data_IF_529749250784
#
_entry.id   IF_529749250784
#
_cell.length_a   1.000
_cell.length_b   1.000
_cell.length_c   1.000
_cell.angle_alpha   90.00
_cell.angle_beta   90.00
_cell.angle_gamma   90.00
#
_symmetry.space_group_name_H-M   'P 1'
#
loop_
_entity.id
_entity.type
_entity.pdbx_description
1 polymer ?
#
# COMPACT_ATOMS: atom_id res chain seq x y z
N UNK A 1 -18.63 14.35 42.01
CA UNK A 1 -19.78 14.33 40.35
C UNK A 1 -19.85 15.88 40.29
N UNK A 2 -19.48 16.55 39.51
CA UNK A 2 -19.85 18.29 39.01
C UNK A 2 -21.06 18.55 38.35
N UNK A 3 -21.83 18.95 39.21
CA UNK A 3 -23.20 19.22 38.32
C UNK A 3 -23.29 19.27 37.07
N UNK A 4 -23.74 18.81 35.92
CA UNK A 4 -23.59 18.82 34.44
C UNK A 4 -25.01 19.96 33.90
N UNK A 5 -25.55 20.23 34.66
CA UNK A 5 -26.51 21.39 34.77
C UNK A 5 -25.49 22.74 35.01
N UNK A 6 -24.60 23.09 36.13
CA UNK A 6 -24.26 24.26 36.21
C UNK A 6 -23.34 24.37 35.42
N UNK A 7 -21.76 23.36 35.13
CA UNK A 7 -21.37 23.74 33.89
C UNK A 7 -21.99 23.76 32.90
N UNK A 8 -23.06 23.54 32.25
CA UNK A 8 -23.93 23.99 30.90
C UNK A 8 -24.49 25.35 31.10
N UNK A 9 -24.72 26.08 32.06
CA UNK A 9 -24.99 27.11 32.40
C UNK A 9 -23.95 28.22 32.29
N UNK A 10 -22.66 27.92 32.60
CA UNK A 10 -21.61 28.50 32.62
C UNK A 10 -21.47 28.50 30.84
N UNK A 11 -21.08 27.56 30.28
CA UNK A 11 -20.65 27.68 28.50
C UNK A 11 -21.70 28.42 27.92
N UNK A 12 -23.25 28.30 28.52
CA UNK A 12 -24.21 29.11 28.05
C UNK A 12 -23.99 30.76 28.21
N UNK A 13 -23.50 31.05 29.79
CA UNK A 13 -22.87 32.64 29.95
C UNK A 13 -21.76 33.03 29.02
N UNK A 14 -21.01 32.04 28.42
CA UNK A 14 -19.85 31.99 27.50
C UNK A 14 -20.19 31.99 25.99
N UNK A 15 -21.53 31.89 26.24
CA UNK A 15 -22.49 31.69 24.08
C UNK A 15 -21.50 30.48 23.77
N UNK A 16 -21.46 29.73 24.28
CA UNK A 16 -20.87 28.26 23.88
C UNK A 16 -21.60 27.60 23.83
N UNK A 17 -23.13 27.91 23.22
CA UNK A 17 -24.56 27.44 23.01
C UNK A 17 -24.55 25.80 22.35
N UNK A 18 -23.73 25.82 21.64
CA UNK A 18 -23.66 23.86 21.02
C UNK A 18 -22.90 23.32 22.27
N UNK A 19 -21.88 23.71 22.87
CA UNK A 19 -21.23 22.64 24.07
C UNK A 19 -22.06 22.90 25.25
N UNK A 20 -22.94 23.88 25.21
CA UNK A 20 -24.23 23.87 26.87
C UNK A 20 -25.11 23.30 26.62
N UNK A 21 -25.61 22.99 25.23
CA UNK A 21 -26.75 21.92 24.89
C UNK A 21 -26.14 20.58 24.97
N UNK A 22 -24.86 20.30 24.51
CA UNK A 22 -24.36 18.91 24.79
C UNK A 22 -24.51 18.35 26.34
N UNK A 23 -24.50 19.42 27.13
CA UNK A 23 -23.69 19.06 28.28
C UNK A 23 -25.37 19.10 29.13
N UNK A 24 -26.80 19.55 28.91
CA UNK A 24 -27.69 19.73 28.99
C UNK A 24 -28.58 18.35 28.48
N UNK A 25 -27.99 17.60 27.68
CA UNK A 25 -28.30 16.61 26.88
C UNK A 25 -28.17 15.91 27.69
N UNK A 26 -26.64 15.54 28.04
CA UNK A 26 -26.08 14.85 29.20
C UNK A 26 -26.51 15.18 30.37
N UNK A 27 -26.60 15.64 30.86
CA UNK A 27 -27.88 16.32 32.07
C UNK A 27 -29.06 15.50 32.48
N UNK A 28 -29.51 15.52 31.10
CA UNK A 28 -31.15 14.99 30.83
C UNK A 28 -31.21 13.55 30.83
N UNK A 29 -30.24 12.89 30.07
CA UNK A 29 -29.83 11.55 30.37
C UNK A 29 -29.36 10.66 31.51
N UNK A 30 -29.04 11.65 32.61
CA UNK A 30 -29.22 11.28 33.92
C UNK A 30 -30.13 11.81 34.56
N UNK A 31 -31.11 12.69 34.60
CA UNK A 31 -32.26 13.06 35.10
C UNK A 31 -32.79 13.84 34.32
N UNK A 32 -33.88 13.41 33.65
CA UNK A 32 -34.81 14.14 33.00
C UNK A 32 -36.01 14.63 33.64
N UNK A 33 -36.32 14.50 35.04
CA UNK A 33 -37.15 14.94 35.98
C UNK A 33 -37.40 16.38 36.25
N UNK A 34 -36.10 17.00 35.61
CA UNK A 34 -35.74 18.62 36.21
C UNK A 34 -36.18 19.24 34.83
N UNK A 35 -37.50 19.91 35.00
CA UNK A 35 -38.12 21.25 34.09
C UNK A 35 -36.54 22.54 33.40
N UNK A 36 -35.95 23.01 34.72
CA UNK A 36 -35.13 23.73 34.18
C UNK A 36 -34.00 23.36 33.04
N UNK A 37 -33.55 21.70 32.99
CA UNK A 37 -32.64 21.41 32.24
C UNK A 37 -33.50 21.58 30.92
N UNK A 38 -34.66 21.06 30.74
CA UNK A 38 -35.15 21.03 29.45
C UNK A 38 -35.57 22.67 28.68
N UNK A 39 -36.24 23.95 30.12
CA UNK A 39 -35.77 25.07 29.69
C UNK A 39 -34.68 25.15 28.89
N UNK A 40 -33.55 25.13 29.60
CA UNK A 40 -31.71 25.94 28.92
C UNK A 40 -31.79 24.81 27.77
N UNK A 41 -32.30 24.08 27.75
CA UNK A 41 -31.61 23.40 26.67
C UNK A 41 -32.57 23.52 25.26
N UNK A 42 -33.82 24.18 25.53
CA UNK A 42 -34.59 25.40 24.69
C UNK A 42 -34.30 26.28 24.45
N UNK A 43 -33.25 26.94 25.16
CA UNK A 43 -33.11 28.53 24.95
C UNK A 43 -31.64 28.13 24.10
N UNK A 44 -30.66 27.43 24.55
CA UNK A 44 -30.19 26.66 23.52
C UNK A 44 -30.17 26.52 22.18
N UNK A 45 -31.00 25.41 22.19
CA UNK A 45 -31.90 25.56 20.41
C UNK A 45 -32.11 26.14 20.12
N UNK A 46 -32.82 27.60 20.59
CA UNK A 46 -33.22 29.13 20.22
C UNK A 46 -32.17 29.90 19.54
N UNK A 47 -31.22 29.47 20.58
CA UNK A 47 -30.02 30.60 20.25
C UNK A 47 -28.98 29.84 18.94
N UNK A 48 -29.38 28.54 19.12
CA UNK A 48 -28.52 27.78 17.20
C UNK A 48 -29.53 27.55 16.31
N UNK A 49 -30.89 28.62 16.51
CA UNK A 49 -31.53 28.81 15.44
C UNK A 49 -32.80 27.30 15.26
N UNK A 50 -32.48 26.08 16.10
CA UNK A 50 -33.63 24.82 15.88
C UNK A 50 -34.48 25.39 16.74
N UNK A 51 -35.74 25.79 15.70
CA UNK A 51 -36.59 26.19 16.51
C UNK A 51 -37.36 25.32 16.68
N UNK A 52 -37.83 23.85 16.40
CA UNK A 52 -38.81 22.58 16.70
C UNK A 52 -37.99 22.34 17.27
N UNK A 53 -36.94 21.88 17.83
CA UNK A 53 -36.22 21.26 18.73
C UNK A 53 -36.37 22.61 20.29
N UNK A 54 -36.13 23.45 19.75
CA UNK A 54 -36.75 24.42 20.79
C UNK A 54 -38.00 24.28 21.87
N UNK A 55 -39.13 24.14 20.56
CA UNK A 55 -40.31 24.35 21.01
C UNK A 55 -40.85 22.94 21.93
N UNK A 56 -40.43 22.08 21.45
CA UNK A 56 -40.32 20.57 22.08
C UNK A 56 -40.04 20.69 23.34
N UNK A 57 -38.75 21.05 23.56
CA UNK A 57 -38.23 21.63 25.06
C UNK A 57 -38.93 22.36 25.99
N UNK A 58 -39.44 23.62 25.50
CA UNK A 58 -40.36 23.89 26.29
C UNK A 58 -41.41 23.21 26.58
N UNK A 59 -42.01 22.42 25.64
CA UNK A 59 -43.08 21.65 26.02
C UNK A 59 -43.08 20.76 26.77
N UNK A 60 -42.04 20.06 27.08
CA UNK A 60 -41.52 18.89 27.73
C UNK A 60 -41.15 19.79 29.04
N UNK A 61 -40.83 20.78 29.25
CA UNK A 61 -40.44 22.12 30.98
C UNK A 61 -41.86 21.73 31.19
N UNK A 62 -43.05 22.37 30.29
CA UNK A 62 -44.43 22.90 30.91
C UNK A 62 -45.11 21.58 31.40
N UNK A 63 -45.08 20.41 31.14
CA UNK A 63 -44.91 18.76 31.15
C UNK A 63 -44.95 18.72 32.43
N UNK A 64 -43.66 18.97 32.58
CA UNK A 64 -43.05 18.95 34.05
C UNK A 64 -43.27 19.47 35.20
N UNK A 65 -43.68 21.03 34.48
CA UNK A 65 -44.11 22.06 35.98
C UNK A 65 -45.16 23.27 35.37
N UNK A 66 -46.61 22.20 35.29
CA UNK A 66 -47.62 23.22 34.61
C UNK A 66 -48.07 24.66 35.27
N UNK A 67 -48.39 25.88 34.27
CA UNK A 67 -48.26 27.02 34.66
C UNK A 67 -47.16 27.71 35.00
N UNK A 68 -46.39 27.17 34.70
CA UNK A 68 -44.70 28.17 34.68
C UNK A 68 -44.50 29.00 33.17
N UNK A 69 -44.52 29.99 33.86
CA UNK A 69 -44.94 31.78 32.96
C UNK A 69 -43.79 32.03 32.10
N UNK A 70 -42.44 31.42 33.09
CA UNK A 70 -41.19 31.51 32.03
C UNK A 70 -41.02 30.52 31.01
N UNK A 71 -41.51 29.49 30.89
CA UNK A 71 -41.36 28.26 30.20
C UNK A 71 -42.77 28.79 28.84
N UNK A 72 -43.71 29.09 29.32
CA UNK A 72 -45.15 29.23 28.47
C UNK A 72 -44.24 30.71 27.54
N UNK A 73 -43.82 32.00 28.42
CA UNK A 73 -42.99 32.94 27.44
C UNK A 73 -42.11 32.59 26.39
N UNK A 74 -41.34 31.59 26.99
CA UNK A 74 -40.28 30.78 26.21
C UNK A 74 -41.23 30.10 24.99
N UNK A 75 -41.93 29.24 25.49
CA UNK A 75 -42.51 28.50 23.96
C UNK A 75 -43.51 29.50 23.31
N UNK A 76 -44.05 30.80 23.74
CA UNK A 76 -44.48 31.82 22.47
C UNK A 76 -43.71 32.36 21.63
N UNK A 77 -42.59 32.59 22.66
CA UNK A 77 -41.59 33.65 21.36
C UNK A 77 -41.26 32.91 20.63
N UNK A 78 -41.19 31.70 20.96
CA UNK A 78 -40.76 30.37 19.36
C UNK A 78 -41.95 30.24 18.61
N UNK A 79 -42.95 29.94 18.83
CA UNK A 79 -43.57 29.77 17.68
C UNK A 79 -44.32 31.03 17.20
N UNK A 80 -44.26 32.00 17.78
CA UNK A 80 -43.97 33.53 17.08
C UNK A 80 -43.15 33.91 16.61
N UNK A 81 -41.71 33.29 16.23
CA UNK A 81 -40.77 33.86 15.51
C UNK A 81 -41.20 33.20 14.09
N UNK A 82 -41.03 34.50 12.88
CA UNK A 82 -41.33 34.56 12.06
C UNK A 82 -40.53 33.49 11.45
N UNK A 83 -41.06 32.85 10.42
CA UNK A 83 -41.11 31.57 9.33
C UNK A 83 -39.64 31.56 8.49
N UNK A 84 -39.08 33.28 8.41
CA UNK A 84 -37.85 33.71 7.96
C UNK A 84 -36.35 32.73 8.34
N UNK A 85 -36.57 32.56 9.49
CA UNK A 85 -35.25 31.67 10.08
C UNK A 85 -35.62 30.49 9.94
N UNK A 86 -36.59 29.62 10.24
CA UNK A 86 -37.05 28.32 9.85
C UNK A 86 -36.88 28.13 8.35
N UNK A 87 -36.66 29.21 7.21
CA UNK A 87 -36.73 29.06 5.82
C UNK A 87 -34.84 28.71 5.86
N UNK A 88 -34.39 29.81 6.61
CA UNK A 88 -32.64 30.02 6.21
C UNK A 88 -32.09 28.80 6.68
N UNK A 89 -32.57 28.24 7.86
CA UNK A 89 -31.88 26.33 8.04
C UNK A 89 -32.41 25.71 7.65
N UNK A 90 -33.75 25.22 7.04
CA UNK A 90 -34.23 24.55 6.27
C UNK A 90 -32.79 24.16 4.65
N UNK A 91 -32.70 25.48 4.49
CA UNK A 91 -31.89 25.70 2.78
C UNK A 91 -30.37 25.07 3.62
N UNK A 92 -29.62 25.68 5.05
CA UNK A 92 -28.42 24.92 4.95
C UNK A 92 -28.61 23.35 5.78
N UNK A 93 -29.77 23.18 5.67
CA UNK A 93 -29.74 21.35 5.91
C UNK A 93 -29.55 20.58 4.70
N UNK A 94 -30.43 21.25 4.03
CA UNK A 94 -30.77 20.80 2.73
C UNK A 94 -29.26 20.97 1.47
N UNK A 95 -28.62 21.97 2.12
CA UNK A 95 -27.50 22.12 1.65
C UNK A 95 -26.05 21.42 2.04
N UNK A 96 -26.00 20.54 3.48
CA UNK A 96 -25.50 19.57 4.05
C UNK A 96 -26.01 18.34 3.38
N UNK A 97 -27.49 17.73 3.67
CA UNK A 97 -28.39 16.62 3.42
C UNK A 97 -27.78 16.21 1.58
N UNK A 98 -27.46 17.28 0.83
CA UNK A 98 -27.19 17.33 -0.53
C UNK A 98 -25.70 17.15 -0.57
N UNK A 99 -24.84 17.53 -0.11
CA UNK A 99 -23.58 16.94 -0.04
C UNK A 99 -23.40 15.74 0.39
N UNK A 100 -23.72 15.29 1.85
CA UNK A 100 -23.92 13.53 2.16
C UNK A 100 -23.95 12.65 0.87
N UNK A 101 -25.09 12.43 -0.14
CA UNK A 101 -24.65 11.62 -1.52
C UNK A 101 -24.01 11.90 -2.45
N UNK A 102 -23.01 13.09 -2.36
CA UNK A 102 -22.31 13.52 -3.15
C UNK A 102 -21.16 12.92 -2.48
N UNK A 103 -20.54 12.64 -1.17
CA UNK A 103 -19.46 12.53 -0.83
C UNK A 103 -19.43 10.57 -0.88
N UNK A 104 -20.84 10.40 -0.81
CA UNK A 104 -21.13 8.81 -0.86
C UNK A 104 -20.88 8.36 -2.52
N UNK A 105 -21.09 9.11 -2.91
CA UNK A 105 -20.95 8.63 -4.35
C UNK A 105 -19.20 8.96 -5.20
N UNK A 106 -18.74 10.25 -4.54
CA UNK A 106 -16.61 10.47 -4.58
C UNK A 106 -16.48 9.11 -4.06
N UNK A 107 -16.74 8.49 -2.81
CA UNK A 107 -15.79 7.49 -1.89
C UNK A 107 -15.98 6.26 -2.64
N UNK A 108 -17.28 5.85 -3.21
CA UNK A 108 -17.71 4.59 -4.25
C UNK A 108 -17.14 4.69 -5.60
N UNK A 109 -16.60 5.96 -5.72
CA UNK A 109 -16.04 6.26 -7.79
C UNK A 109 -14.66 5.63 -7.19
N UNK A 110 -13.68 6.29 -6.22
CA UNK A 110 -12.40 5.85 -5.17
C UNK A 110 -12.26 4.60 -5.52
N UNK A 111 -13.20 4.21 -4.56
CA UNK A 111 -13.33 2.79 -4.15
C UNK A 111 -13.09 1.68 -5.31
N UNK A 112 -14.05 2.12 -6.35
CA UNK A 112 -13.99 1.37 -7.64
C UNK A 112 -13.06 1.13 -8.56
N UNK A 113 -12.14 2.64 -8.54
CA UNK A 113 -11.00 2.91 -9.14
C UNK A 113 -10.30 2.02 -9.09
N UNK A 114 -9.67 1.98 -7.06
CA UNK A 114 -8.78 1.22 -6.50
C UNK A 114 -8.79 -0.51 -7.11
N UNK A 115 -9.94 -0.44 -6.84
CA UNK A 115 -10.24 -2.22 -7.33
C UNK A 115 -10.31 -2.31 -8.76
N UNK A 116 -10.50 -1.85 -9.59
CA UNK A 116 -10.17 -1.52 -10.94
C UNK A 116 -8.65 -1.86 -11.18
N UNK A 117 -7.97 -0.93 -10.32
CA UNK A 117 -6.05 -1.15 -10.46
C UNK A 117 -5.87 -2.15 -9.94
N UNK A 118 -6.29 -2.67 -8.93
CA UNK A 118 -5.45 -4.14 -8.66
C UNK A 118 -5.88 -5.25 -9.12
N UNK A 119 -7.12 -5.30 -10.13
CA UNK A 119 -7.89 -6.36 -11.24
C UNK A 119 -6.91 -6.36 -12.16
N UNK A 120 -6.51 -5.36 -12.76
CA UNK A 120 -5.47 -4.65 -13.82
C UNK A 120 -4.27 -5.14 -13.19
N UNK A 121 -3.77 -5.13 -12.06
CA UNK A 121 -2.38 -5.46 -11.96
C UNK A 121 -2.11 -6.91 -11.63
N UNK A 122 -3.35 -7.69 -11.49
CA UNK A 122 -3.26 -9.09 -11.70
C UNK A 122 -3.75 -9.64 -13.05
N UNK A 123 -4.18 -8.99 -13.47
CA UNK A 123 -4.31 -9.68 -15.21
C UNK A 123 -3.03 -9.27 -15.36
N UNK A 124 -2.30 -7.80 -15.51
CA UNK A 124 -1.04 -7.75 -16.40
C UNK A 124 0.35 -9.44 -15.49
N UNK A 125 0.34 -9.11 -14.33
CA UNK A 125 0.87 -10.77 -13.64
C UNK A 125 0.75 -11.32 -14.33
N UNK A 126 -0.83 -11.93 -13.75
CA UNK A 126 -1.40 -13.14 -14.78
C UNK A 126 -0.96 -13.51 -16.50
N UNK A 127 -1.09 -12.45 -16.92
CA UNK A 127 -0.72 -12.57 -18.47
C UNK A 127 0.76 -12.39 -18.60
N UNK A 128 1.68 -11.72 -17.69
CA UNK A 128 2.95 -11.58 -17.63
C UNK A 128 3.48 -13.31 -17.07
N UNK A 129 3.11 -13.43 -16.26
CA UNK A 129 3.08 -15.49 -15.70
C UNK A 129 2.69 -16.36 -16.89
N UNK A 130 1.80 -16.12 -17.54
CA UNK A 130 1.35 -17.62 -18.74
C UNK A 130 2.48 -17.16 -19.65
N UNK A 131 3.24 -15.87 -20.07
CA UNK A 131 3.83 -15.78 -21.23
C UNK A 131 5.64 -15.62 -20.25
N UNK A 132 5.79 -16.18 -19.11
CA UNK A 132 6.90 -16.30 -18.70
C UNK A 132 7.01 -17.81 -17.91
N UNK A 133 5.78 -18.52 -17.64
CA UNK A 133 5.66 -20.31 -16.70
C UNK A 133 6.52 -20.00 -15.46
N UNK A 134 6.52 -18.62 -14.99
CA UNK A 134 7.76 -18.62 -13.82
C UNK A 134 7.38 -17.38 -12.82
N UNK A 135 7.58 -17.56 -11.65
CA UNK A 135 6.79 -16.94 -10.76
C UNK A 135 8.50 -16.09 -9.84
N UNK A 136 9.00 -15.16 -9.88
CA UNK A 136 8.55 -14.13 -10.75
C UNK A 136 8.83 -13.80 -12.22
N UNK A 137 8.35 -13.44 -12.90
CA UNK A 137 8.58 -13.91 -14.40
C UNK A 137 9.18 -12.15 -14.47
N UNK A 138 9.23 -11.20 -13.69
CA UNK A 138 9.92 -9.85 -14.08
C UNK A 138 10.98 -9.84 -12.36
N UNK A 139 12.22 -9.55 -13.04
CA UNK A 139 13.27 -9.46 -11.65
C UNK A 139 14.03 -7.96 -12.17
N UNK A 140 14.31 -7.24 -11.13
CA UNK A 140 15.45 -5.85 -11.50
C UNK A 140 17.06 -6.20 -11.17
N UNK A 141 18.01 -5.56 -12.07
CA UNK A 141 19.15 -6.12 -11.40
C UNK A 141 19.44 -5.32 -10.67
N UNK A 142 20.36 -5.57 -9.62
CA UNK A 142 20.78 -4.66 -8.41
C UNK A 142 22.41 -4.82 -8.37
N UNK A 143 22.96 -6.13 -9.22
CA UNK A 143 23.85 -5.76 -8.75
C UNK A 143 25.25 -5.81 -10.61
N UNK A 144 26.42 -5.46 -10.20
CA UNK A 144 26.82 -5.34 -11.02
C UNK A 144 27.62 -6.52 -11.83
N UNK A 145 27.53 -7.68 -11.12
CA UNK A 145 28.48 -8.91 -11.50
C UNK A 145 27.91 -9.55 -13.05
N UNK A 146 27.36 -8.81 -13.71
CA UNK A 146 26.26 -9.13 -15.03
C UNK A 146 26.72 -7.66 -15.84
N UNK A 147 27.71 -7.06 -15.38
CA UNK A 147 27.84 -5.59 -16.30
C UNK A 147 28.90 -5.73 -17.29
N UNK A 148 29.11 -5.94 -18.42
CA UNK A 148 28.01 -4.71 -19.33
C UNK A 148 27.05 -5.37 -19.81
N UNK A 149 26.98 -6.38 -19.78
CA UNK A 149 25.94 -7.43 -20.95
C UNK A 149 24.63 -7.10 -20.23
N UNK A 150 24.35 -6.89 -18.84
CA UNK A 150 23.34 -6.35 -18.23
C UNK A 150 23.65 -5.53 -16.98
N UNK A 151 23.32 -4.19 -16.77
CA UNK A 151 23.21 -3.36 -16.11
C UNK A 151 22.26 -3.14 -14.54
N UNK A 152 23.07 -2.30 -13.86
CA UNK A 152 22.16 -2.41 -12.32
C UNK A 152 20.90 -0.96 -13.03
N UNK A 153 19.46 -1.55 -12.72
CA UNK A 153 18.57 -1.01 -13.00
C UNK A 153 17.95 -1.31 -14.41
N UNK A 154 18.52 -2.26 -14.91
CA UNK A 154 17.66 -3.41 -16.26
C UNK A 154 16.68 -3.78 -15.61
N UNK A 155 15.37 -4.14 -16.49
CA UNK A 155 14.15 -4.65 -15.89
C UNK A 155 14.47 -6.03 -17.25
N UNK A 156 14.61 -7.39 -16.18
CA UNK A 156 14.86 -8.46 -16.90
C UNK A 156 13.45 -9.40 -17.23
N UNK A 157 12.97 -9.47 -18.10
CA UNK A 157 11.93 -10.63 -18.23
C UNK A 157 12.47 -12.55 -17.98
N UNK A 158 11.94 -13.01 -16.92
CA UNK A 158 12.62 -14.22 -16.39
C UNK A 158 11.37 -15.34 -17.53
N UNK A 159 11.59 -16.55 -17.85
CA UNK A 159 11.04 -17.26 -18.44
C UNK A 159 11.05 -19.07 -18.05
N UNK A 160 10.51 -19.82 -17.70
CA UNK A 160 10.79 -21.05 -17.46
C UNK A 160 11.66 -21.96 -18.08
N UNK A 161 13.01 -22.56 -17.89
CA UNK A 161 14.32 -22.86 -18.58
C UNK A 161 13.90 -23.65 -19.73
N UNK A 162 13.11 -24.01 -19.62
CA UNK A 162 11.91 -24.69 -21.46
C UNK A 162 11.46 -24.04 -22.10
N UNK A 163 11.23 -23.08 -21.96
CA UNK A 163 10.12 -22.23 -21.89
C UNK A 163 11.48 -21.39 -23.70
N UNK A 164 10.67 -21.57 -24.80
CA UNK A 164 11.73 -20.64 -25.60
C UNK A 164 12.56 -21.56 -26.28
N UNK A 165 12.93 -22.57 -25.96
CA UNK A 165 14.06 -23.50 -25.88
C UNK A 165 15.07 -24.51 -25.28
N UNK A 166 15.13 -25.23 -25.06
CA UNK A 166 15.64 -25.45 -23.84
C UNK A 166 17.23 -25.01 -23.20
N UNK A 167 17.52 -24.52 -22.30
CA UNK A 167 18.61 -23.81 -21.41
C UNK A 167 19.83 -24.71 -21.99
N UNK A 168 20.77 -23.58 -22.62
CA UNK A 168 22.03 -23.83 -23.28
C UNK A 168 23.00 -23.17 -22.38
N UNK A 169 23.90 -23.62 -21.77
CA UNK A 169 25.30 -23.66 -21.42
C UNK A 169 25.91 -22.71 -22.09
N UNK A 170 27.15 -21.92 -21.64
CA UNK A 170 28.08 -21.14 -22.55
C UNK A 170 28.63 -22.09 -23.64
N UNK A 171 29.11 -23.12 -23.40
CA UNK A 171 29.74 -24.27 -23.77
C UNK A 171 28.39 -24.14 -25.41
N UNK A 172 27.61 -24.91 -24.91
CA UNK A 172 26.86 -25.63 -25.35
C UNK A 172 26.35 -24.43 -26.68
N UNK A 173 26.34 -22.85 -26.28
CA UNK A 173 26.29 -22.04 -26.88
C UNK A 173 27.31 -21.29 -28.06
N UNK A 174 28.09 -21.75 -27.93
CA UNK A 174 29.55 -21.45 -28.23
C UNK A 174 29.05 -22.60 -30.02
N UNK A 175 28.29 -23.55 -29.58
CA UNK A 175 28.40 -24.66 -30.44
C UNK A 175 26.98 -24.64 -31.42
N UNK A 176 26.03 -24.16 -30.61
CA UNK A 176 24.64 -23.68 -30.97
C UNK A 176 24.11 -22.66 -31.40
N UNK A 177 25.80 -21.73 -31.65
CA UNK A 177 24.79 -20.14 -31.86
C UNK A 177 24.00 -19.47 -30.95
N UNK A 178 23.78 -19.99 -29.96
CA UNK A 178 22.40 -19.32 -29.04
C UNK A 178 23.15 -18.03 -28.13
N UNK A 179 22.98 -16.86 -28.67
CA UNK A 179 23.43 -15.81 -27.90
C UNK A 179 22.38 -15.27 -26.68
N UNK A 180 22.60 -15.17 -25.57
CA UNK A 180 22.35 -13.97 -24.36
C UNK A 180 23.03 -12.96 -24.11
N UNK A 181 22.28 -11.25 -24.76
CA UNK A 181 22.85 -10.25 -24.49
C UNK A 181 24.70 -9.96 -24.78
N UNK A 182 24.46 -10.80 -25.97
CA UNK A 182 25.73 -10.22 -26.28
C UNK A 182 26.81 -11.05 -26.47
N UNK A 183 26.21 -12.54 -25.58
CA UNK A 183 27.71 -13.19 -24.86
C UNK A 183 26.81 -14.86 -25.50
N UNK A 184 27.63 -16.11 -26.02
CA UNK A 184 27.14 -17.44 -25.91
C UNK A 184 26.79 -18.13 -24.91
N UNK A 185 25.11 -18.90 -24.97
CA UNK A 185 24.64 -19.76 -23.74
C UNK A 185 23.56 -18.56 -23.00
N UNK A 186 22.75 -19.23 -22.25
CA UNK A 186 21.69 -18.38 -21.19
C UNK A 186 21.97 -18.17 -20.15
N UNK A 187 21.86 -16.86 -19.52
CA UNK A 187 21.80 -16.57 -18.17
C UNK A 187 20.47 -16.83 -16.89
N UNK A 188 20.68 -17.50 -16.28
CA UNK A 188 20.13 -18.20 -15.48
C UNK A 188 20.28 -17.31 -14.17
N UNK A 189 18.45 -17.89 -13.76
CA UNK A 189 18.50 -17.05 -12.56
C UNK A 189 18.55 -18.48 -11.07
N UNK A 190 18.65 -18.31 -10.20
CA UNK A 190 18.67 -19.75 -9.76
C UNK A 190 19.05 -19.40 -8.26
N UNK A 191 18.43 -20.12 -7.17
CA UNK A 191 18.65 -20.11 -5.50
C UNK A 191 19.92 -21.02 -4.93
N UNK A 192 21.10 -19.84 -4.47
CA UNK A 192 22.33 -20.72 -3.93
C UNK A 192 22.31 -21.64 -3.01
N UNK A 193 22.69 -22.69 -3.28
CA UNK A 193 22.64 -24.00 -2.57
C UNK A 193 20.84 -24.39 -2.34
N UNK A 194 19.75 -24.28 -2.76
CA UNK A 194 18.86 -24.58 -3.18
C UNK A 194 17.89 -23.22 -1.84
N UNK A 195 19.02 -22.51 -1.22
CA UNK A 195 18.43 -21.28 -0.19
C UNK A 195 17.05 -20.55 -0.76
N UNK A 196 15.87 -20.73 -0.01
CA UNK A 196 15.02 -19.55 -0.65
C UNK A 196 14.85 -18.54 0.09
N UNK A 197 15.62 -18.38 1.30
CA UNK A 197 15.38 -17.19 2.20
C UNK A 197 16.46 -16.10 1.81
N UNK A 198 17.55 -16.14 1.05
CA UNK A 198 18.56 -15.43 -0.06
C UNK A 198 18.05 -14.98 -1.12
N UNK A 199 18.55 -14.22 -1.20
CA UNK A 199 18.65 -13.44 -2.62
C UNK A 199 18.73 -14.32 -3.87
N UNK A 200 17.98 -14.68 -4.77
CA UNK A 200 18.50 -15.49 -6.31
C UNK A 200 20.11 -14.60 -6.72
N UNK A 201 20.30 -15.57 -7.42
CA UNK A 201 21.64 -15.07 -7.89
C UNK A 201 21.47 -15.28 -9.71
N UNK A 202 21.77 -14.14 -10.39
CA UNK A 202 21.40 -14.02 -11.78
C UNK A 202 23.15 -14.03 -12.41
N UNK A 203 23.83 -15.29 -13.04
CA UNK A 203 24.33 -15.32 -13.93
C UNK A 203 24.50 -16.19 -14.54
N UNK A 204 25.60 -16.14 -15.60
CA UNK A 204 25.64 -17.16 -16.94
C UNK A 204 25.71 -18.67 -16.90
N UNK A 205 25.14 -19.51 -17.22
CA UNK A 205 25.39 -20.93 -17.04
C UNK A 205 26.69 -21.02 -18.37
N UNK A 206 27.72 -21.61 -17.41
CA UNK A 206 28.99 -21.62 -18.00
C UNK A 206 29.35 -23.40 -18.72
N UNK A 207 29.16 -24.23 -18.19
CA UNK A 207 28.80 -25.56 -18.00
C UNK A 207 28.24 -26.39 -17.53
N UNK A 208 27.97 -27.70 -17.39
CA UNK A 208 27.30 -28.74 -16.71
C UNK A 208 28.74 -29.53 -16.60
N UNK A 209 28.56 -30.27 -14.94
CA UNK A 209 29.73 -30.89 -14.90
C UNK A 209 28.26 -31.91 -13.80
N UNK A 210 29.86 -33.01 -14.01
CA UNK A 210 29.23 -34.56 -13.18
C UNK A 210 29.43 -34.69 -11.39
N UNK A 211 29.13 -35.35 -10.67
CA UNK A 211 29.47 -35.43 -9.69
C UNK A 211 30.86 -36.16 -9.75
N UNK A 212 31.81 -35.47 -8.78
CA UNK A 212 33.24 -35.76 -8.66
C UNK A 212 34.02 -35.30 -9.66
N UNK A 213 33.70 -34.36 -11.06
CA UNK A 213 34.32 -34.16 -11.99
C UNK A 213 35.50 -33.08 -11.69
N UNK A 214 36.66 -32.77 -12.00
CA UNK A 214 37.27 -32.20 -11.56
C UNK A 214 37.76 -30.73 -12.90
N UNK A 215 37.31 -29.48 -12.78
CA UNK A 215 37.61 -28.82 -13.38
C UNK A 215 38.33 -27.55 -12.98
N UNK A 216 39.84 -27.80 -14.06
CA UNK A 216 40.49 -26.13 -13.73
C UNK A 216 39.82 -25.03 -14.12
N UNK A 217 40.06 -24.18 -13.02
CA UNK A 217 39.69 -23.18 -12.61
C UNK A 217 41.08 -21.82 -12.09
N UNK A 218 40.89 -20.77 -13.29
CA UNK A 218 41.73 -19.96 -13.75
C UNK A 218 41.35 -18.54 -12.58
N UNK A 219 42.24 -17.91 -12.14
CA UNK A 219 41.93 -16.56 -11.46
C UNK A 219 43.05 -15.53 -11.11
N UNK A 220 43.39 -15.06 -12.31
CA UNK A 220 44.34 -14.30 -12.65
C UNK A 220 45.30 -15.05 -13.34
N UNK A 221 46.64 -15.14 -12.51
CA UNK A 221 47.78 -15.97 -12.83
C UNK A 221 47.72 -17.39 -11.82
N UNK A 222 46.88 -17.67 -11.37
CA UNK A 222 46.77 -19.02 -9.98
C UNK A 222 45.51 -19.85 -10.74
N UNK A 223 45.96 -21.11 -11.20
CA UNK A 223 45.45 -22.51 -11.55
C UNK A 223 45.09 -23.43 -10.17
N UNK A 224 43.85 -23.31 -9.94
CA UNK A 224 43.33 -24.39 -9.05
C UNK A 224 42.78 -25.61 -9.86
N UNK A 225 42.45 -26.62 -9.12
CA UNK A 225 41.41 -27.68 -9.40
C UNK A 225 40.31 -27.82 -8.65
N UNK A 226 39.16 -27.70 -9.28
CA UNK A 226 37.83 -27.63 -8.31
C UNK A 226 36.43 -29.37 -8.70
N UNK A 227 37.08 -29.77 -7.41
CA UNK A 227 35.95 -31.22 -7.65
C UNK A 227 34.76 -30.43 -7.44
N UNK A 228 33.82 -31.30 -8.40
CA UNK A 228 32.09 -31.05 -8.32
C UNK A 228 31.33 -31.71 -7.19
N UNK A 229 31.36 -31.40 -6.21
CA UNK A 229 30.38 -32.76 -5.04
C UNK A 229 29.34 -33.16 -5.31
N UNK A 230 28.84 -32.72 -6.44
CA UNK A 230 27.66 -33.20 -7.29
C UNK A 230 27.13 -32.76 -8.55
N UNK A 231 26.43 -33.26 -9.22
CA UNK A 231 25.63 -32.88 -10.99
C UNK A 231 25.18 -31.39 -10.87
N UNK A 232 25.13 -30.36 -11.67
CA UNK A 232 25.04 -28.83 -11.73
C UNK A 232 25.64 -28.45 -12.96
N UNK A 233 25.15 -27.04 -13.10
CA UNK A 233 25.69 -26.11 -13.63
C UNK A 233 26.43 -25.54 -12.43
N UNK A 234 27.57 -24.71 -13.36
CA UNK A 234 29.03 -24.29 -13.02
C UNK A 234 28.09 -22.66 -13.79
N UNK A 235 28.53 -21.46 -12.41
CA UNK A 235 27.81 -20.21 -13.22
C UNK A 235 28.91 -19.25 -13.00
N UNK A 236 28.60 -18.16 -13.59
CA UNK A 236 29.60 -17.26 -13.69
C UNK A 236 29.06 -15.81 -14.11
N UNK A 237 29.11 -14.39 -12.71
CA UNK A 237 28.58 -13.24 -13.45
C UNK A 237 29.82 -13.09 -14.69
N UNK A 238 29.30 -12.43 -15.97
CA UNK A 238 29.77 -11.37 -17.32
C UNK A 238 31.12 -10.86 -16.49
N UNK A 239 31.04 -9.94 -15.83
CA UNK A 239 31.95 -9.70 -14.97
C UNK A 239 32.71 -9.58 -13.73
N UNK A 240 32.50 -10.97 -13.56
CA UNK A 240 33.80 -11.60 -12.27
C UNK A 240 34.52 -12.24 -13.06
N UNK A 241 35.27 -12.50 -11.92
CA UNK A 241 37.04 -12.59 -12.27
C UNK A 241 36.92 -14.56 -12.71
N UNK A 242 36.23 -15.19 -11.88
CA UNK A 242 35.73 -16.61 -11.69
C UNK A 242 34.41 -16.83 -11.79
N UNK A 243 34.51 -18.21 -11.67
CA UNK A 243 33.25 -19.21 -11.51
C UNK A 243 32.84 -18.61 -9.99
N UNK A 244 31.24 -18.82 -9.61
CA UNK A 244 30.78 -18.62 -8.74
C UNK A 244 31.20 -20.06 -7.36
N UNK A 245 30.87 -21.14 -7.71
CA UNK A 245 32.03 -21.70 -7.09
C UNK A 245 33.27 -21.84 -6.20
N UNK A 246 34.06 -20.88 -6.47
CA UNK A 246 35.34 -20.53 -6.36
C UNK A 246 35.44 -19.27 -5.70
N UNK A 247 34.71 -18.33 -6.07
CA UNK A 247 34.70 -16.95 -6.00
C UNK A 247 34.33 -16.61 -4.37
N UNK A 248 33.52 -17.51 -3.96
CA UNK A 248 32.28 -16.99 -2.52
C UNK A 248 32.83 -17.76 -1.46
N UNK A 249 34.13 -17.62 -1.04
CA UNK A 249 34.01 -19.02 0.53
C UNK A 249 33.03 -18.65 1.58
N UNK A 250 32.02 -17.89 1.97
CA UNK A 250 31.06 -17.44 2.60
C UNK A 250 29.98 -16.32 2.09
N UNK A 251 29.35 -16.66 0.76
CA UNK A 251 28.22 -15.64 0.10
C UNK A 251 26.89 -15.28 1.26
N UNK A 252 27.17 -14.12 1.84
CA UNK A 252 25.53 -13.48 2.66
C UNK A 252 24.81 -14.93 3.59
N UNK A 253 26.22 -15.07 4.15
CA UNK A 253 25.77 -16.02 5.20
C UNK A 253 25.27 -17.78 5.00
N UNK A 254 25.29 -17.98 3.78
CA UNK A 254 24.86 -19.17 2.99
C UNK A 254 25.75 -20.16 3.67
N UNK A 255 27.10 -19.74 4.68
CA UNK A 255 27.32 -21.52 5.63
C UNK A 255 28.50 -22.26 4.85
N UNK A 256 29.09 -21.32 3.56
CA UNK A 256 30.02 -21.97 2.84
C UNK A 256 30.17 -21.61 1.29
N UNK A 257 30.84 -22.22 0.30
CA UNK A 257 30.55 -22.18 -1.31
C UNK A 257 29.38 -21.92 -1.76
N UNK A 258 29.23 -21.03 -2.89
CA UNK A 258 27.91 -22.15 -3.75
C UNK A 258 28.57 -23.02 -4.61
N UNK A 259 27.61 -23.93 -4.68
CA UNK A 259 27.85 -25.40 -4.93
C UNK A 259 27.25 -25.15 -6.85
N UNK A 260 27.64 -26.24 -7.23
CA UNK A 260 27.60 -26.30 -8.97
C UNK A 260 25.50 -25.99 -8.52
N UNK A 261 25.09 -25.59 -9.72
CA UNK A 261 23.47 -25.07 -9.76
C UNK A 261 22.86 -26.33 -10.13
N UNK A 262 22.08 -27.01 -9.39
CA UNK A 262 21.35 -27.97 -9.82
C UNK A 262 19.58 -27.55 -10.49
N UNK A 263 19.25 -28.20 -11.11
CA UNK A 263 18.50 -28.02 -12.10
C UNK A 263 17.12 -27.39 -11.19
N UNK A 264 16.59 -28.08 -10.08
CA UNK A 264 15.84 -27.98 -9.00
C UNK A 264 15.83 -26.55 -8.61
N UNK A 265 17.55 -25.76 -8.58
CA UNK A 265 17.86 -24.84 -7.50
C UNK A 265 17.09 -23.41 -8.79
N UNK A 266 17.35 -23.70 -10.10
CA UNK A 266 16.98 -22.44 -11.01
C UNK A 266 15.58 -22.23 -10.94
N UNK A 267 15.32 -20.97 -10.92
CA UNK A 267 14.03 -20.13 -11.00
C UNK A 267 13.81 -20.00 -12.23
N UNK A 268 14.60 -19.71 -13.31
CA UNK A 268 14.46 -19.95 -14.56
C UNK A 268 15.46 -19.18 -15.62
N UNK A 269 15.17 -19.11 -16.83
CA UNK A 269 16.51 -18.57 -17.14
C UNK A 269 15.91 -16.93 -17.70
N UNK A 270 16.61 -15.80 -18.19
CA UNK A 270 16.28 -14.57 -18.58
C UNK A 270 16.23 -14.55 -20.12
N UNK A 271 14.97 -14.00 -20.27
CA UNK A 271 14.78 -13.76 -22.00
C UNK A 271 15.25 -12.61 -22.94
N UNK A 272 14.41 -11.66 -22.11
CA UNK A 272 15.13 -10.15 -22.66
C UNK A 272 15.64 -9.13 -21.81
N UNK A 273 15.79 -8.04 -21.58
CA UNK A 273 15.86 -6.87 -20.92
C UNK A 273 15.28 -5.36 -21.63
N UNK A 274 15.23 -4.99 -20.50
CA UNK A 274 14.56 -3.85 -20.44
C UNK A 274 15.21 -2.74 -19.96
N UNK A 275 16.24 -1.74 -20.24
CA UNK A 275 17.28 -1.07 -19.96
C UNK A 275 16.54 0.55 -19.60
N UNK A 276 17.04 0.09 -18.20
CA UNK A 276 17.00 1.52 -16.91
C UNK A 276 15.52 1.91 -16.72
N UNK A 277 14.31 0.91 -16.87
CA UNK A 277 13.35 0.46 -16.52
C UNK A 277 12.70 0.27 -15.06
N UNK A 278 13.91 -0.58 -14.26
CA UNK A 278 14.21 -1.08 -12.81
C UNK A 278 14.14 0.02 -12.33
N UNK A 279 14.34 1.75 -12.63
CA UNK A 279 14.62 2.36 -11.64
C UNK A 279 13.14 3.05 -11.42
N UNK A 280 12.05 2.33 -12.19
CA UNK A 280 10.38 3.16 -12.04
C UNK A 280 10.44 2.62 -10.83
N UNK A 281 10.51 0.69 -11.02
CA UNK A 281 10.20 0.01 -9.93
C UNK A 281 10.93 0.26 -8.27
N UNK A 282 11.89 0.82 -8.54
CA UNK A 282 12.55 1.15 -7.40
C UNK A 282 12.04 2.03 -6.39
N UNK A 283 11.60 3.15 -7.39
CA UNK A 283 11.07 4.67 -6.45
C UNK A 283 9.53 4.49 -6.68
N UNK A 284 9.18 3.08 -7.10
CA UNK A 284 7.54 3.41 -6.99
C UNK A 284 6.92 4.00 -5.38
N UNK A 285 7.13 3.29 -4.39
CA UNK A 285 6.90 3.63 -2.87
C UNK A 285 7.17 5.12 -2.42
N UNK A 286 7.99 5.76 -2.91
CA UNK A 286 8.60 7.38 -2.49
C UNK A 286 7.42 7.94 -3.25
N UNK A 287 7.14 7.40 -4.51
CA UNK A 287 6.13 7.84 -5.27
C UNK A 287 4.67 7.89 -4.91
N UNK A 288 4.23 7.09 -4.21
CA UNK A 288 2.88 6.51 -3.59
C UNK A 288 3.12 7.50 -2.80
N UNK A 289 3.93 7.47 -1.63
CA UNK A 289 3.76 8.33 -0.87
C UNK A 289 3.88 9.80 -0.87
N UNK A 290 4.73 10.42 -1.86
CA UNK A 290 4.19 11.69 -2.36
C UNK A 290 2.74 11.70 -2.83
N UNK A 291 2.36 11.11 -3.80
CA UNK A 291 0.64 11.15 -4.05
C UNK A 291 -0.20 10.95 -2.78
N UNK A 292 -0.02 10.41 -2.00
CA UNK A 292 -0.76 10.14 -0.54
C UNK A 292 -0.66 11.63 0.15
N UNK A 293 0.39 11.97 0.13
CA UNK A 293 0.55 13.28 0.80
C UNK A 293 0.27 14.45 0.00
N UNK A 294 -0.02 14.48 -1.58
CA UNK A 294 -0.73 15.43 -2.41
C UNK A 294 -2.24 15.08 -1.90
N UNK A 295 -3.00 13.96 -2.16
CA UNK A 295 -4.44 13.45 -1.94
C UNK A 295 -4.30 14.06 -0.84
N UNK A 296 -3.88 13.99 0.40
CA UNK A 296 -4.04 14.60 2.34
C UNK A 296 -4.12 16.05 1.88
N UNK A 297 -3.37 16.59 1.08
CA UNK A 297 -3.39 18.12 0.79
C UNK A 297 -4.62 18.89 0.11
N UNK A 298 -4.56 18.39 -0.61
CA UNK A 298 -6.23 18.44 -1.40
C UNK A 298 -6.97 18.12 -0.70
N UNK A 299 -7.54 17.36 0.51
CA UNK A 299 -9.05 16.88 1.54
C UNK A 299 -8.68 18.20 2.35
N UNK A 300 -7.41 18.23 2.81
CA UNK A 300 -7.30 19.11 3.83
C UNK A 300 -7.57 20.73 3.85
N UNK A 301 -7.22 20.81 2.10
CA UNK A 301 -7.46 22.13 1.75
C UNK A 301 -9.13 22.71 1.81
N UNK A 302 -9.49 21.93 0.93
CA UNK A 302 -11.34 21.50 0.74
C UNK A 302 -11.75 21.37 1.68
N UNK A 303 -11.63 21.40 3.16
CA UNK A 303 -12.20 21.72 4.68
C UNK A 303 -12.01 23.33 4.64
N UNK A 304 -10.97 23.80 4.59
CA UNK A 304 -10.71 25.08 4.83
C UNK A 304 -11.98 26.05 3.87
#
# INVERSE_FOLDING_TARGET
MDDLFKIGLQKYRESKYAEARDLFLLSIQNDDSNPKTWNALGICYTKLGQIDEASNCYDTALMLDPGNATYEKNLRIVNETPTKIKAKNVKSIQKTAKKEPQIKKIITSIFLFCIFFILLQWFIGLGIYLIGGVWPSIVVMEAESMAPNMNVGDLILVVAGDRFGTLQSLEEGNISGNEKFGLPGDVIIYRPNGNTELQPIIHRAMTWVEEGEEILVTAGMRTGTYTAPHAGYLTKGDNNPVIDQVGWSNYRNLGGPIEPVKKEWIIGKTFFKIPLFGYISLNAVPFLICVGILFFIILWLRRK
#
